data_IF_127004958234
#
_entry.id   IF_127004958234
#
_cell.length_a   1.000
_cell.length_b   1.000
_cell.length_c   1.000
_cell.angle_alpha   90.00
_cell.angle_beta   90.00
_cell.angle_gamma   90.00
#
_symmetry.space_group_name_H-M   'P 1'
#
loop_
_entity.id
_entity.type
_entity.pdbx_description
1 polymer ?
#
# COMPACT_ATOMS: atom_id res chain seq x y z
N UNK A 1 -1.83 29.99 10.40
CA UNK A 1 -2.24 28.66 10.99
C UNK A 1 -1.97 27.58 9.77
N UNK A 2 -0.37 26.53 10.06
CA UNK A 2 -0.02 26.10 9.32
C UNK A 2 -1.00 24.99 9.65
N UNK A 3 -1.82 23.84 9.24
CA UNK A 3 -2.65 23.14 9.38
C UNK A 3 -1.60 21.99 9.88
N UNK A 4 -1.78 20.84 10.85
CA UNK A 4 -1.10 20.03 11.22
C UNK A 4 -1.80 18.93 10.82
N UNK A 5 -1.44 18.93 9.12
CA UNK A 5 -1.77 17.27 8.94
C UNK A 5 -0.58 16.49 9.22
N UNK A 6 -0.99 15.55 10.14
CA UNK A 6 -1.03 14.27 10.82
C UNK A 6 0.68 14.12 10.06
N UNK A 7 1.66 13.95 11.28
CA UNK A 7 2.44 13.00 9.87
C UNK A 7 2.59 11.96 9.76
N UNK A 8 1.70 11.38 8.97
CA UNK A 8 1.97 9.83 8.26
C UNK A 8 3.36 9.15 8.15
N UNK A 9 3.56 8.05 8.88
CA UNK A 9 4.51 7.50 8.51
C UNK A 9 4.44 6.65 7.55
N UNK A 10 5.21 7.14 6.41
CA UNK A 10 5.18 6.93 5.55
C UNK A 10 6.34 5.77 5.00
N UNK A 11 6.39 5.08 3.89
CA UNK A 11 7.52 3.92 3.54
C UNK A 11 8.48 5.35 2.98
N UNK A 12 9.60 4.80 3.03
CA UNK A 12 10.52 5.23 2.33
C UNK A 12 10.84 4.99 0.89
N UNK A 13 10.89 3.44 0.75
CA UNK A 13 10.54 2.39 0.09
C UNK A 13 9.61 2.53 -1.08
N UNK A 14 8.22 2.46 -0.78
CA UNK A 14 6.77 2.42 -1.62
C UNK A 14 5.92 3.86 -1.52
N UNK A 15 5.91 4.00 -2.63
CA UNK A 15 4.39 5.16 -2.82
C UNK A 15 3.62 4.23 -3.49
N UNK A 16 2.25 4.72 -2.90
CA UNK A 16 0.93 4.40 -4.14
C UNK A 16 0.84 5.65 -4.81
N UNK A 17 0.03 5.49 -6.12
CA UNK A 17 -0.43 6.66 -7.35
C UNK A 17 -1.62 6.32 -7.58
N UNK A 18 -2.89 7.35 -7.22
CA UNK A 18 -4.12 7.06 -7.36
C UNK A 18 -4.38 7.96 -8.84
N UNK A 19 -5.26 7.36 -9.52
CA UNK A 19 -5.66 8.01 -10.90
C UNK A 19 -7.18 8.67 -10.10
N UNK A 20 -7.80 9.54 -10.85
CA UNK A 20 -8.81 10.10 -10.39
C UNK A 20 -10.28 9.30 -10.73
N UNK A 21 -10.40 8.33 -11.77
CA UNK A 21 -10.70 6.68 -12.04
C UNK A 21 -10.80 5.99 -10.76
N UNK A 22 -9.70 6.48 -9.72
CA UNK A 22 -9.84 5.71 -8.59
C UNK A 22 -8.99 4.18 -8.25
N UNK A 23 -8.26 3.70 -9.50
CA UNK A 23 -7.31 3.32 -9.74
C UNK A 23 -6.12 3.22 -9.05
N UNK A 24 -5.42 2.31 -8.06
CA UNK A 24 -4.29 2.60 -7.75
C UNK A 24 -2.83 1.86 -8.32
N UNK A 25 -1.70 2.42 -7.77
CA UNK A 25 -0.62 1.91 -8.11
C UNK A 25 0.06 1.60 -7.52
N UNK A 26 0.62 0.38 -6.04
CA UNK A 26 2.11 0.72 -5.80
C UNK A 26 3.41 0.41 -6.20
N UNK A 27 4.11 1.45 -6.31
CA UNK A 27 5.36 1.81 -6.77
C UNK A 27 6.72 1.22 -5.77
N UNK A 28 8.02 0.80 -6.12
CA UNK A 28 8.50 1.16 -5.41
C UNK A 28 9.87 2.29 -5.89
N UNK A 29 10.40 2.98 -5.17
CA UNK A 29 10.95 4.08 -4.87
C UNK A 29 12.46 3.45 -5.47
N UNK A 30 12.83 3.09 -6.44
CA UNK A 30 14.05 2.71 -6.85
C UNK A 30 14.66 3.71 -8.05
N UNK A 31 15.90 3.91 -8.01
CA UNK A 31 16.47 4.52 -9.08
C UNK A 31 16.77 3.96 -10.27
N UNK A 32 15.58 3.60 -10.98
CA UNK A 32 15.44 2.78 -12.39
C UNK A 32 14.58 2.96 -13.20
N UNK A 33 14.61 2.70 -14.34
CA UNK A 33 13.53 2.67 -15.50
C UNK A 33 12.79 1.51 -15.08
N UNK A 34 11.76 1.73 -14.85
CA UNK A 34 10.27 0.13 -14.40
C UNK A 34 9.34 0.71 -15.65
N UNK A 35 8.56 -0.56 -16.03
CA UNK A 35 7.66 -0.87 -16.54
C UNK A 35 6.35 -1.15 -15.59
N UNK A 36 5.35 0.04 -15.80
CA UNK A 36 4.51 -0.73 -14.54
C UNK A 36 2.80 0.02 -15.31
N UNK A 37 2.47 -1.58 -15.23
CA UNK A 37 1.12 -1.43 -16.08
C UNK A 37 0.44 -0.77 -15.99
N UNK A 38 -0.19 -0.09 -17.25
CA UNK A 38 -1.14 0.61 -16.65
C UNK A 38 -0.76 2.21 -16.88
N UNK A 39 0.83 2.55 -15.81
CA UNK A 39 1.15 3.94 -16.13
C UNK A 39 2.37 3.95 -17.23
N UNK A 40 3.11 2.79 -17.52
CA UNK A 40 4.10 2.72 -18.75
C UNK A 40 5.25 2.77 -18.31
N UNK A 41 6.79 3.51 -18.80
CA UNK A 41 7.90 3.50 -18.19
C UNK A 41 8.44 4.19 -17.72
N UNK A 42 8.83 4.67 -16.40
CA UNK A 42 9.34 5.59 -15.98
C UNK A 42 10.45 5.72 -14.72
N UNK A 43 11.23 6.44 -14.36
CA UNK A 43 11.90 6.35 -12.85
C UNK A 43 11.22 6.81 -11.87
N UNK A 44 10.82 5.96 -10.83
CA UNK A 44 10.11 6.15 -9.86
C UNK A 44 10.91 7.07 -8.58
N UNK A 45 11.88 6.88 -8.21
CA UNK A 45 12.59 7.57 -7.34
C UNK A 45 12.80 9.14 -7.74
N UNK A 46 13.61 9.45 -9.40
CA UNK A 46 13.60 10.81 -9.94
C UNK A 46 11.98 11.16 -9.60
N UNK A 47 11.27 10.40 -10.24
CA UNK A 47 10.04 11.44 -10.42
C UNK A 47 9.38 11.30 -9.46
N UNK A 48 9.40 10.85 -8.44
CA UNK A 48 8.44 10.65 -6.82
C UNK A 48 9.34 11.83 -5.57
N UNK A 49 10.59 11.80 -6.25
CA UNK A 49 11.36 12.48 -4.87
C UNK A 49 10.98 13.89 -4.20
N UNK A 50 10.73 14.99 -5.11
CA UNK A 50 10.62 15.99 -4.85
C UNK A 50 8.54 16.08 -4.63
N UNK A 51 7.87 15.32 -5.42
CA UNK A 51 6.70 15.25 -5.18
C UNK A 51 5.96 14.50 -3.98
N UNK A 52 5.79 15.21 -2.73
CA UNK A 52 5.31 15.75 -1.55
C UNK A 52 4.01 14.41 -1.45
N UNK A 53 3.81 13.48 -0.49
CA UNK A 53 2.36 12.83 -0.03
C UNK A 53 1.47 13.47 0.09
N UNK A 54 0.11 13.19 -1.04
CA UNK A 54 -0.87 14.41 -1.16
C UNK A 54 -0.40 15.86 -2.39
N UNK A 55 0.77 15.25 -2.96
CA UNK A 55 0.86 15.76 -4.08
C UNK A 55 0.48 15.27 -5.56
N UNK A 56 0.48 15.62 -6.53
CA UNK A 56 0.65 15.63 -7.21
C UNK A 56 2.00 15.31 -8.52
N UNK A 57 1.75 14.26 -9.82
CA UNK A 57 2.47 13.72 -10.65
C UNK A 57 1.89 14.00 -11.79
N UNK A 58 2.64 14.01 -12.77
CA UNK A 58 2.13 13.14 -13.79
C UNK A 58 2.97 12.24 -14.47
N UNK A 59 2.82 11.41 -14.93
CA UNK A 59 3.45 10.02 -16.26
C UNK A 59 2.51 9.87 -16.84
N UNK A 60 3.52 10.09 -17.85
CA UNK A 60 2.97 9.79 -19.14
C UNK A 60 1.99 10.65 -19.71
N UNK A 61 0.60 9.95 -20.03
CA UNK A 61 -0.62 11.36 -20.20
C UNK A 61 -1.75 11.33 -18.82
N UNK A 62 -1.28 11.01 -17.71
CA UNK A 62 -2.00 10.68 -16.66
C UNK A 62 -1.15 11.85 -15.26
N UNK A 63 -2.29 12.47 -14.67
CA UNK A 63 -2.06 12.79 -13.38
C UNK A 63 -2.43 12.06 -12.38
N UNK A 64 -1.65 11.71 -11.77
CA UNK A 64 -1.86 10.95 -10.10
C UNK A 64 -1.72 11.58 -9.08
N UNK A 65 -2.29 11.35 -8.02
CA UNK A 65 -2.22 11.80 -6.95
C UNK A 65 -1.60 10.58 -6.22
N UNK A 66 -0.29 11.22 -5.37
CA UNK A 66 0.91 10.37 -4.16
C UNK A 66 -0.13 10.52 -3.03
N UNK A 67 -0.10 9.00 -2.84
CA UNK A 67 -0.35 8.94 -1.64
C UNK A 67 0.46 7.79 -0.55
N UNK A 68 0.34 8.06 0.92
CA UNK A 68 1.30 7.02 1.31
C UNK A 68 0.91 5.53 1.19
N UNK A 69 1.72 4.26 1.52
CA UNK A 69 1.28 3.19 1.24
C UNK A 69 0.01 2.58 2.94
N UNK A 70 -0.84 2.79 2.94
CA UNK A 70 -1.36 2.29 3.53
C UNK A 70 -2.64 1.63 3.17
N UNK A 71 -3.33 0.53 4.11
CA UNK A 71 -3.64 -0.44 3.96
C UNK A 71 -5.07 -0.33 2.72
N UNK A 72 -5.61 0.45 2.51
CA UNK A 72 -7.12 1.07 2.21
C UNK A 72 -6.27 1.60 0.36
N UNK A 73 -5.08 2.02 0.23
CA UNK A 73 -4.12 2.31 -0.89
C UNK A 73 -3.24 0.97 -1.31
N UNK A 74 -2.97 0.10 -0.14
CA UNK A 74 -2.55 -1.06 -0.79
C UNK A 74 -3.18 -2.11 -1.54
N UNK A 75 -4.79 -1.99 -0.35
CA UNK A 75 -5.37 -3.61 -0.83
C UNK A 75 -6.01 -2.86 -2.04
N UNK A 76 -5.37 -1.99 -2.66
CA UNK A 76 -6.80 -1.31 -4.17
C UNK A 76 -5.70 -1.51 -4.65
N UNK A 77 -4.25 -1.79 -4.79
CA UNK A 77 -3.40 -1.69 -5.45
C UNK A 77 -2.72 -3.65 -6.20
N UNK A 78 -3.44 -4.17 -5.13
CA UNK A 78 -2.79 -5.38 -5.31
C UNK A 78 -3.56 -5.98 -6.22
N UNK A 79 -2.55 -6.51 -6.79
CA UNK A 79 -3.00 -7.85 -8.11
C UNK A 79 -3.67 -9.28 -7.63
N UNK A 80 -4.91 -9.02 -7.52
CA UNK A 80 -5.74 -10.18 -7.28
C UNK A 80 -5.39 -11.67 -8.41
N UNK A 81 -5.18 -12.67 -7.64
CA UNK A 81 -5.08 -13.70 -8.56
C UNK A 81 -6.12 -14.90 -7.90
N UNK A 82 -6.91 -14.26 -6.61
CA UNK A 82 -7.86 -15.28 -6.26
C UNK A 82 -8.82 -14.69 -5.70
N UNK A 83 -10.04 -15.19 -4.63
CA UNK A 83 -10.45 -14.10 -4.10
C UNK A 83 -10.46 -13.98 -2.79
N UNK A 84 -10.35 -12.50 -2.65
CA UNK A 84 -10.07 -12.05 -1.21
C UNK A 84 -10.79 -11.46 -0.43
N UNK A 85 -10.33 -11.93 1.05
CA UNK A 85 -10.87 -11.41 2.47
C UNK A 85 -10.67 -9.69 2.32
N UNK A 86 -11.89 -9.34 2.50
CA UNK A 86 -11.92 -7.13 2.24
C UNK A 86 -11.80 -7.15 3.41
N UNK A 87 -11.39 -5.89 3.68
CA UNK A 87 -11.34 -4.70 5.09
C UNK A 87 -12.41 -5.32 6.53
N UNK A 88 -13.50 -5.29 6.07
CA UNK A 88 -14.73 -6.08 6.86
C UNK A 88 -14.43 -7.27 7.45
N UNK A 89 -14.13 -8.03 6.89
CA UNK A 89 -14.02 -9.43 7.57
C UNK A 89 -12.47 -9.69 8.21
N UNK A 90 -11.68 -8.77 7.33
CA UNK A 90 -10.51 -9.08 7.84
C UNK A 90 -10.21 -8.55 9.33
N UNK A 91 -11.11 -6.93 9.42
CA UNK A 91 -11.45 -6.41 10.41
C UNK A 91 -11.79 -7.25 12.04
N UNK A 92 -12.87 -8.13 11.33
CA UNK A 92 -13.69 -8.79 12.27
C UNK A 92 -13.10 -10.18 12.76
N UNK A 93 -11.72 -10.82 11.96
CA UNK A 93 -11.09 -11.80 11.96
C UNK A 93 -10.14 -11.30 13.18
N UNK A 94 -9.37 -10.16 12.73
CA UNK A 94 -8.29 -9.68 13.55
C UNK A 94 -8.47 -9.47 15.05
N UNK A 95 -9.91 -8.88 15.27
CA UNK A 95 -10.55 -8.40 16.58
C UNK A 95 -10.96 -9.47 17.33
N UNK A 96 -11.67 -10.70 16.48
CA UNK A 96 -12.36 -11.80 17.25
C UNK A 96 -11.60 -13.22 17.92
N UNK A 97 -10.22 -12.57 16.85
CA UNK A 97 -8.74 -14.03 17.35
C UNK A 97 -8.09 -13.07 18.40
N UNK A 98 -8.05 -11.67 18.84
CA UNK A 98 -7.42 -11.32 19.42
C UNK A 98 -5.99 -10.36 18.58
N UNK A 99 -5.89 -10.76 17.51
CA UNK A 99 -4.11 -10.14 17.09
C UNK A 99 -3.37 -9.62 17.52
N UNK A 100 -2.23 -9.35 17.59
CA UNK A 100 -1.63 -8.20 18.32
C UNK A 100 0.12 -7.99 18.10
N UNK A 101 0.45 -7.17 18.15
CA UNK A 101 2.33 -7.13 18.44
C UNK A 101 2.40 -8.71 19.36
N UNK A 102 3.72 -9.01 18.80
CA UNK A 102 4.32 -10.14 19.34
C UNK A 102 3.79 -11.29 18.90
N UNK A 103 2.61 -11.78 18.08
CA UNK A 103 1.64 -12.95 18.29
C UNK A 103 2.89 -13.43 16.97
N UNK A 104 2.13 -14.99 17.08
CA UNK A 104 3.16 -15.65 16.23
C UNK A 104 1.78 -16.42 15.45
N UNK A 105 1.56 -16.02 14.09
CA UNK A 105 0.33 -16.10 13.24
C UNK A 105 0.63 -17.06 11.96
N UNK A 106 -0.23 -18.04 12.15
CA UNK A 106 -0.06 -19.24 10.87
C UNK A 106 -0.58 -18.86 9.74
N UNK A 107 -0.62 -18.68 8.47
CA UNK A 107 -1.55 -18.13 7.45
C UNK A 107 -1.17 -19.01 6.45
N UNK A 108 -2.81 -19.97 6.72
CA UNK A 108 -2.35 -21.35 5.33
C UNK A 108 -4.08 -21.25 4.56
N UNK A 109 -3.09 -20.48 3.16
CA UNK A 109 -3.43 -20.28 1.65
C UNK A 109 -3.46 -18.73 1.74
N UNK A 110 -2.54 -18.19 1.63
CA UNK A 110 -2.18 -16.64 1.19
C UNK A 110 -2.87 -15.96 0.13
N UNK A 111 -3.01 -16.93 -0.60
CA UNK A 111 -3.88 -16.32 -2.16
C UNK A 111 -3.90 -15.33 -2.68
N UNK A 112 -3.92 -14.48 -2.70
CA UNK A 112 -3.60 -12.81 -3.12
C UNK A 112 -3.11 -11.95 -1.88
N UNK A 113 -2.83 -12.24 -0.89
CA UNK A 113 -2.40 -11.54 0.60
C UNK A 113 -3.64 -10.40 0.65
N UNK A 114 -4.78 -10.96 0.50
CA UNK A 114 -5.65 -9.96 0.83
C UNK A 114 -5.87 -9.91 2.51
N UNK A 115 -6.27 -11.24 3.05
CA UNK A 115 -6.25 -10.89 4.36
C UNK A 115 -4.75 -10.94 5.06
N UNK A 116 -3.52 -10.99 4.46
CA UNK A 116 -2.38 -10.78 5.07
C UNK A 116 -1.84 -9.57 5.13
N UNK A 117 -2.33 -8.83 4.69
CA UNK A 117 -1.75 -6.93 4.99
C UNK A 117 -2.52 -7.05 5.79
N UNK A 118 -3.65 -7.46 6.15
CA UNK A 118 -4.61 -6.79 7.41
C UNK A 118 -3.56 -7.53 9.16
N UNK A 119 -3.57 -9.14 8.68
CA UNK A 119 -2.18 -9.48 9.60
C UNK A 119 -1.34 -8.73 10.21
N UNK A 120 -0.68 -8.63 9.19
CA UNK A 120 1.20 -8.15 9.14
C UNK A 120 0.55 -6.86 9.90
N UNK A 121 -0.26 -5.83 9.31
CA UNK A 121 -0.50 -4.62 10.04
C UNK A 121 -0.57 -4.52 11.67
N UNK A 122 -1.74 -5.62 12.44
CA UNK A 122 -1.82 -5.88 13.69
C UNK A 122 -1.04 -6.37 14.10
N UNK A 123 -0.06 -7.66 13.62
CA UNK A 123 1.44 -7.85 14.16
C UNK A 123 2.45 -6.82 14.55
N UNK A 124 2.61 -6.32 13.47
CA UNK A 124 3.71 -4.93 13.44
C UNK A 124 4.91 -5.61 13.35
N UNK A 125 6.06 -4.65 13.85
CA UNK A 125 7.15 -4.91 13.25
C UNK A 125 8.02 -6.44 14.64
N UNK A 126 6.79 -6.36 15.72
CA UNK A 126 7.75 -7.46 16.79
C UNK A 126 6.69 -8.81 16.32
N UNK A 127 5.45 -9.09 15.75
CA UNK A 127 5.17 -10.31 15.81
C UNK A 127 5.38 -11.07 14.37
N UNK A 128 5.09 -12.14 14.21
CA UNK A 128 5.41 -13.24 13.40
C UNK A 128 4.37 -13.93 12.55
N UNK A 129 4.56 -13.42 11.18
CA UNK A 129 3.52 -13.93 10.55
C UNK A 129 4.31 -15.00 9.25
N UNK A 130 3.60 -16.80 9.66
CA UNK A 130 3.96 -17.52 9.04
C UNK A 130 3.38 -17.71 7.56
#
# INVERSE_FOLDING_TARGET
>A
MRGHLGLFVTSTEWAVLVEESGKNYAVELVDRQLKIKGLGVFNPLQTLSEVPVGGRVVVGQKELLRLPPRLPELSKSMVRRAQTIGSKDAGFLVARLGLGPNDTVLEAGVGSAGLSLYVQRALGASGVHL
#
